data_IF_524572850120
#
_entry.id   IF_524572850120
#
_cell.length_a   1.000
_cell.length_b   1.000
_cell.length_c   1.000
_cell.angle_alpha   90.00
_cell.angle_beta   90.00
_cell.angle_gamma   90.00
#
_symmetry.space_group_name_H-M   'P 1'
#
loop_
_entity.id
_entity.type
_entity.pdbx_description
1 polymer ?
#
# COMPACT_ATOMS: atom_id res chain seq x y z
N UNK A 1 -20.21 -34.63 6.87
CA UNK A 1 -19.37 -33.25 6.83
C UNK A 1 -18.91 -33.08 8.17
N UNK A 2 -17.77 -32.94 8.22
CA UNK A 2 -17.00 -32.39 9.66
C UNK A 2 -16.96 -30.63 9.57
N UNK A 3 -17.25 -29.81 9.71
CA UNK A 3 -17.22 -28.34 9.85
C UNK A 3 -16.08 -28.01 10.55
N UNK A 4 -15.19 -27.58 9.71
CA UNK A 4 -13.72 -27.12 10.11
C UNK A 4 -13.81 -25.54 10.00
N UNK A 5 -14.42 -25.25 11.45
CA UNK A 5 -14.64 -23.56 11.85
C UNK A 5 -13.25 -23.29 11.77
N UNK A 6 -13.04 -22.35 11.08
CA UNK A 6 -11.15 -21.63 10.98
C UNK A 6 -11.12 -21.03 12.58
N UNK A 7 -10.27 -21.27 13.80
CA UNK A 7 -10.47 -20.34 14.98
C UNK A 7 -9.48 -19.20 14.20
N UNK A 8 -9.90 -18.39 13.81
CA UNK A 8 -8.64 -17.45 13.35
C UNK A 8 -9.33 -16.30 14.89
N UNK A 9 -7.78 -15.49 15.55
CA UNK A 9 -8.25 -15.08 17.03
C UNK A 9 -9.00 -14.14 16.39
N UNK A 10 -10.47 -13.62 17.22
CA UNK A 10 -10.94 -11.97 16.56
C UNK A 10 -10.23 -11.21 16.99
N UNK A 11 -10.01 -10.50 16.28
CA UNK A 11 -9.05 -9.19 16.48
C UNK A 11 -9.21 -7.71 14.78
N UNK A 12 -8.08 -6.82 15.33
CA UNK A 12 -7.65 -6.25 14.49
C UNK A 12 -6.25 -6.12 14.02
N UNK A 13 -6.09 -6.31 12.59
CA UNK A 13 -4.87 -6.85 11.75
C UNK A 13 -4.59 -5.63 11.03
N UNK A 14 -3.56 -4.97 11.69
CA UNK A 14 -2.68 -3.98 10.65
C UNK A 14 -2.35 -4.52 9.12
N UNK A 15 -2.78 -3.51 8.08
CA UNK A 15 -2.92 -3.97 7.01
C UNK A 15 -1.90 -3.59 6.27
N UNK A 16 -1.66 -2.40 6.29
CA UNK A 16 -1.21 -1.40 5.82
C UNK A 16 -1.04 -0.21 6.64
N UNK A 17 -0.07 0.45 6.59
CA UNK A 17 0.32 2.32 7.42
C UNK A 17 0.07 3.22 5.76
N UNK A 18 -0.27 4.45 5.77
CA UNK A 18 -1.05 5.17 4.42
C UNK A 18 -0.16 6.72 5.40
N UNK A 19 0.73 7.40 4.81
CA UNK A 19 1.25 8.43 5.02
C UNK A 19 0.61 9.28 3.49
N UNK A 20 0.62 10.96 3.96
CA UNK A 20 0.66 11.85 3.10
C UNK A 20 1.40 12.63 3.05
N UNK A 21 2.24 13.25 2.63
CA UNK A 21 3.24 14.41 2.39
C UNK A 21 2.34 15.45 2.43
N UNK A 22 2.12 16.48 3.80
CA UNK A 22 1.81 18.23 2.93
C UNK A 22 3.37 18.84 2.63
N UNK A 23 3.08 19.62 1.53
CA UNK A 23 3.55 20.43 0.74
C UNK A 23 3.86 21.53 2.02
N UNK A 24 4.69 21.72 2.91
CA UNK A 24 4.99 23.23 3.75
C UNK A 24 5.12 24.78 2.86
N UNK A 25 5.35 23.95 1.93
CA UNK A 25 6.01 25.93 1.01
C UNK A 25 5.37 26.15 -0.38
N UNK A 26 3.53 25.87 -0.73
CA UNK A 26 3.03 26.28 -1.47
C UNK A 26 3.27 25.85 -2.85
N UNK A 27 3.70 24.66 -2.45
CA UNK A 27 4.28 24.11 -4.30
C UNK A 27 3.36 23.24 -4.69
N UNK A 28 2.27 24.35 -5.68
CA UNK A 28 1.64 22.99 -6.38
C UNK A 28 1.69 21.77 -6.84
N UNK A 29 1.45 20.79 -6.88
CA UNK A 29 1.58 19.61 -7.26
C UNK A 29 0.73 18.27 -6.36
N UNK A 30 0.62 16.88 -7.14
CA UNK A 30 0.36 16.08 -6.53
C UNK A 30 0.49 15.48 -5.11
N UNK A 31 -0.15 15.44 -4.31
CA UNK A 31 0.22 14.91 -2.64
C UNK A 31 0.92 13.94 -3.03
N UNK A 32 2.17 14.07 -1.80
CA UNK A 32 3.29 12.44 -2.11
C UNK A 32 2.68 11.53 -1.10
N UNK A 33 2.49 10.51 -1.48
CA UNK A 33 1.66 9.04 -1.10
C UNK A 33 2.50 7.70 -0.88
N UNK A 34 2.88 7.53 0.64
CA UNK A 34 3.63 6.18 0.57
C UNK A 34 2.94 5.13 1.65
N UNK A 35 2.70 3.67 1.02
CA UNK A 35 2.34 3.14 2.16
C UNK A 35 3.09 1.88 1.99
N UNK A 36 3.30 1.38 3.51
CA UNK A 36 3.84 0.57 4.17
C UNK A 36 2.87 -0.59 4.20
N UNK A 37 3.43 -1.72 3.85
CA UNK A 37 2.81 -2.94 3.38
C UNK A 37 3.12 -3.94 4.45
N UNK A 38 2.24 -4.19 5.78
CA UNK A 38 2.97 -4.92 7.47
C UNK A 38 3.39 -6.19 6.72
N UNK A 39 2.43 -6.94 6.25
CA UNK A 39 2.92 -8.74 5.99
C UNK A 39 3.44 -9.01 4.49
N UNK A 40 3.72 -7.36 3.82
CA UNK A 40 4.53 -8.03 2.58
C UNK A 40 5.66 -7.20 2.44
N UNK A 41 6.62 -8.72 2.17
CA UNK A 41 7.95 -8.63 2.73
C UNK A 41 8.40 -7.69 1.22
N UNK A 42 9.27 -7.12 0.88
CA UNK A 42 10.12 -6.27 -0.19
C UNK A 42 10.22 -7.15 -1.29
N UNK A 43 11.02 -8.68 -0.79
CA UNK A 43 10.99 -9.47 -1.30
C UNK A 43 10.45 -10.07 -2.35
N UNK A 44 8.83 -9.88 -2.30
CA UNK A 44 7.67 -10.48 -2.77
C UNK A 44 7.63 -9.87 -4.23
N UNK A 45 8.10 -9.09 -4.74
CA UNK A 45 8.41 -7.89 -6.15
C UNK A 45 9.33 -8.76 -6.62
N UNK A 46 10.76 -9.24 -6.14
CA UNK A 46 11.48 -10.05 -7.01
C UNK A 46 11.21 -11.27 -7.62
N UNK A 47 12.04 -11.45 -9.04
CA UNK A 47 11.51 -12.60 -10.03
C UNK A 47 11.37 -14.15 -8.85
N UNK A 48 9.89 -14.94 -8.89
CA UNK A 48 9.45 -15.90 -7.73
C UNK A 48 9.73 -15.53 -6.47
N UNK A 49 9.49 -14.05 -5.95
CA UNK A 49 9.11 -13.80 -4.48
C UNK A 49 7.76 -14.24 -4.76
N UNK A 50 7.75 -14.73 -2.96
CA UNK A 50 6.18 -14.91 -2.48
C UNK A 50 6.01 -14.57 -1.45
N UNK A 51 4.23 -13.87 -1.38
CA UNK A 51 4.14 -13.34 -0.06
C UNK A 51 3.48 -14.49 0.86
N UNK A 52 4.51 -13.94 2.34
CA UNK A 52 4.12 -15.18 3.12
C UNK A 52 2.65 -15.49 3.70
N UNK A 53 1.90 -16.71 2.81
CA UNK A 53 0.26 -16.97 3.42
C UNK A 53 0.74 -17.97 4.58
N UNK A 54 0.13 -17.35 5.34
CA UNK A 54 0.06 -18.44 6.36
C UNK A 54 -1.68 -19.21 6.62
N UNK A 55 -1.09 -20.29 5.74
CA UNK A 55 -2.31 -21.28 5.04
C UNK A 55 -2.32 -22.06 5.93
N UNK A 56 -1.58 -22.80 7.52
CA UNK A 56 -1.24 -23.69 7.76
C UNK A 56 -2.27 -23.35 9.29
N UNK A 57 -3.25 -23.76 8.97
CA UNK A 57 -4.06 -23.41 10.56
C UNK A 57 -3.21 -24.82 11.03
N UNK A 58 -1.64 -24.51 11.94
CA UNK A 58 -1.68 -25.67 12.37
C UNK A 58 -2.00 -25.59 13.67
N UNK A 59 -2.95 -26.53 13.81
CA UNK A 59 -3.34 -26.80 15.61
C UNK A 59 -2.34 -26.90 16.47
N UNK A 60 -2.48 -25.84 17.16
CA UNK A 60 -1.58 -25.81 18.96
C UNK A 60 -0.41 -25.44 19.03
N UNK A 61 0.24 -24.78 18.23
CA UNK A 61 1.31 -23.70 19.47
C UNK A 61 0.92 -22.50 19.30
N UNK A 62 1.40 -21.74 20.52
CA UNK A 62 1.11 -20.21 20.91
C UNK A 62 2.43 -19.35 20.03
N UNK A 63 3.50 -19.92 19.37
CA UNK A 63 4.47 -19.91 18.51
C UNK A 63 4.60 -18.86 17.40
N UNK A 64 3.14 -19.50 16.74
CA UNK A 64 3.14 -19.16 14.87
C UNK A 64 2.52 -18.08 14.76
N UNK A 65 1.88 -17.51 15.54
CA UNK A 65 1.29 -16.20 15.54
C UNK A 65 2.22 -14.59 15.49
N UNK A 66 3.36 -15.22 15.69
CA UNK A 66 4.26 -13.61 15.24
C UNK A 66 4.57 -12.67 14.12
N UNK A 67 4.00 -13.37 13.24
CA UNK A 67 4.30 -12.36 12.15
C UNK A 67 2.78 -10.84 11.78
N UNK A 68 2.09 -11.10 12.63
CA UNK A 68 1.19 -9.70 12.62
C UNK A 68 0.97 -8.90 13.84
N UNK A 69 1.99 -7.87 14.16
CA UNK A 69 1.36 -7.43 15.09
C UNK A 69 0.28 -7.10 15.85
N UNK A 70 -0.17 -7.82 16.45
CA UNK A 70 -1.77 -7.79 17.54
C UNK A 70 -1.47 -6.23 18.13
N UNK A 71 -2.34 -5.35 17.49
CA UNK A 71 -2.25 -4.26 18.34
C UNK A 71 -3.83 -4.30 19.35
N UNK A 72 -3.77 -4.56 20.37
CA UNK A 72 -5.25 -4.33 20.93
C UNK A 72 -5.68 -3.00 21.50
N UNK A 73 -6.10 -1.89 20.34
CA UNK A 73 -6.43 -0.87 20.70
C UNK A 73 -6.85 -0.49 21.75
N UNK A 74 -6.18 0.72 22.34
CA UNK A 74 -6.55 1.47 23.14
C UNK A 74 -5.18 2.91 22.16
N UNK A 75 -6.42 4.13 22.51
CA UNK A 75 -5.73 5.31 22.09
C UNK A 75 -4.93 5.91 22.66
N UNK A 76 -3.85 6.65 21.40
CA UNK A 76 -3.06 7.81 21.88
C UNK A 76 -1.50 7.63 21.80
N UNK A 77 -1.07 8.85 21.41
CA UNK A 77 0.53 8.81 20.89
C UNK A 77 1.70 7.79 20.47
N UNK A 78 2.14 8.33 19.17
CA UNK A 78 3.41 7.65 18.63
C UNK A 78 4.20 8.18 20.28
N UNK A 79 5.00 7.22 20.37
CA UNK A 79 6.19 6.98 21.16
C UNK A 79 7.21 5.67 21.50
N UNK A 80 8.25 5.38 21.00
CA UNK A 80 8.79 4.33 21.14
C UNK A 80 9.01 2.78 20.58
N UNK A 81 9.28 3.19 19.16
CA UNK A 81 10.19 1.75 18.83
C UNK A 81 11.57 1.66 19.63
N UNK A 82 11.93 0.71 20.52
CA UNK A 82 13.47 0.61 20.92
C UNK A 82 12.69 -0.64 21.54
N UNK A 83 13.70 -1.62 21.23
CA UNK A 83 14.17 -2.64 22.05
C UNK A 83 13.55 -3.96 22.89
N UNK A 84 13.14 -4.52 22.03
CA UNK A 84 13.11 -6.45 22.75
C UNK A 84 13.78 -7.21 22.04
N UNK A 85 14.91 -7.96 22.66
CA UNK A 85 16.00 -8.48 21.99
C UNK A 85 15.61 -9.98 21.48
N UNK A 86 15.20 -10.11 20.19
CA UNK A 86 15.43 -11.36 19.47
C UNK A 86 15.28 -11.36 17.87
N UNK A 87 16.34 -11.91 17.58
CA UNK A 87 17.94 -11.20 16.38
C UNK A 87 17.34 -12.39 15.17
N UNK A 88 15.99 -12.17 14.58
CA UNK A 88 15.43 -12.63 13.91
C UNK A 88 15.00 -11.86 12.47
N UNK A 89 15.66 -11.83 11.39
CA UNK A 89 15.61 -11.25 10.02
C UNK A 89 14.89 -10.03 10.34
N UNK A 90 15.27 -8.63 9.82
CA UNK A 90 14.85 -7.31 9.96
C UNK A 90 14.03 -7.72 8.48
N UNK A 91 13.19 -8.02 8.27
CA UNK A 91 12.46 -8.19 6.92
C UNK A 91 11.98 -6.94 6.52
N UNK A 92 12.57 -6.66 5.51
CA UNK A 92 12.03 -5.60 4.86
C UNK A 92 10.86 -5.23 4.11
N UNK A 93 9.73 -4.32 4.78
CA UNK A 93 8.60 -4.20 4.29
C UNK A 93 8.60 -3.67 2.91
N UNK A 94 7.47 -4.28 2.09
CA UNK A 94 7.47 -3.28 0.67
C UNK A 94 6.76 -1.63 1.36
N UNK A 95 7.50 -1.23 0.62
CA UNK A 95 7.31 0.28 0.21
C UNK A 95 7.08 0.49 -0.79
N UNK A 96 5.42 1.50 -1.09
CA UNK A 96 4.47 1.34 -1.95
C UNK A 96 5.32 3.04 -2.51
N UNK A 97 4.96 4.06 -3.91
CA UNK A 97 5.11 5.34 -3.17
C UNK A 97 4.21 6.13 -4.82
N UNK A 98 3.91 6.87 -4.96
CA UNK A 98 3.14 7.65 -5.81
C UNK A 98 4.29 7.58 -6.97
N UNK A 99 3.66 6.85 -8.56
CA UNK A 99 4.89 7.36 -9.42
C UNK A 99 5.20 8.41 -9.73
N UNK A 100 6.17 9.18 -10.49
CA UNK A 100 6.42 10.48 -10.51
C UNK A 100 5.32 10.52 -11.90
N UNK A 101 4.79 11.55 -12.20
CA UNK A 101 4.59 12.12 -13.27
C UNK A 101 5.28 12.22 -14.42
N UNK A 102 5.03 12.17 -15.75
CA UNK A 102 6.24 12.27 -16.84
C UNK A 102 5.47 13.40 -17.85
N UNK A 103 6.54 14.40 -18.49
CA UNK A 103 6.08 15.28 -18.98
C UNK A 103 5.59 15.01 -20.63
N UNK A 104 4.17 15.51 -20.67
CA UNK A 104 4.22 15.05 -22.08
C UNK A 104 4.02 16.36 -22.63
N UNK A 105 4.48 15.71 -23.88
CA UNK A 105 4.98 17.27 -24.95
C UNK A 105 3.53 18.00 -25.62
N UNK A 106 3.01 16.98 -26.21
CA UNK A 106 1.84 17.29 -26.91
C UNK A 106 0.63 18.40 -25.94
N UNK A 107 0.47 17.86 -24.69
CA UNK A 107 -0.59 18.28 -23.74
C UNK A 107 0.02 19.46 -22.94
N UNK A 108 1.62 19.81 -23.04
CA UNK A 108 2.09 20.74 -22.22
C UNK A 108 1.93 20.75 -20.67
N UNK A 109 1.93 19.21 -19.68
CA UNK A 109 1.49 19.25 -18.93
C UNK A 109 2.28 17.87 -18.36
N UNK A 110 2.43 17.94 -17.31
CA UNK A 110 3.14 16.68 -16.17
C UNK A 110 1.73 15.72 -15.91
N UNK A 111 1.79 14.65 -16.76
CA UNK A 111 0.81 13.10 -15.98
C UNK A 111 0.91 12.15 -16.01
N UNK A 112 0.05 11.29 -15.90
CA UNK A 112 0.44 9.64 -15.21
C UNK A 112 -0.22 9.12 -16.62
N UNK A 113 0.70 7.96 -17.70
CA UNK A 113 0.14 7.10 -18.39
C UNK A 113 -0.80 6.24 -18.25
N UNK A 114 -2.34 6.29 -17.53
CA UNK A 114 -3.47 5.60 -17.49
C UNK A 114 -4.07 4.65 -18.47
N UNK A 115 -3.82 4.55 -19.53
CA UNK A 115 -3.72 3.57 -20.48
C UNK A 115 -5.28 3.55 -21.04
N UNK A 116 -5.70 4.51 -20.48
CA UNK A 116 -7.10 4.95 -21.18
C UNK A 116 -7.97 4.54 -20.62
N UNK A 117 -7.41 4.24 -18.83
CA UNK A 117 -8.48 3.77 -17.81
C UNK A 117 -9.43 4.49 -16.97
N UNK A 118 -8.35 5.83 -17.20
CA UNK A 118 -8.52 7.22 -16.63
C UNK A 118 -9.19 8.30 -17.37
N UNK A 119 -10.37 8.83 -17.53
CA UNK A 119 -10.87 9.75 -18.63
C UNK A 119 -11.28 11.49 -17.89
N UNK A 120 -11.20 11.38 -16.54
CA UNK A 120 -11.99 12.91 -15.71
C UNK A 120 -10.50 12.98 -14.88
N UNK A 121 -9.91 14.23 -14.80
CA UNK A 121 -9.24 15.10 -13.86
C UNK A 121 -9.65 15.27 -12.66
N UNK A 122 -8.89 14.50 -12.15
CA UNK A 122 -9.15 14.51 -10.41
C UNK A 122 -7.73 14.12 -9.36
N UNK A 123 -7.75 14.91 -8.39
CA UNK A 123 -6.73 14.53 -7.33
C UNK A 123 -6.06 13.32 -6.75
N UNK A 124 -7.28 12.68 -6.88
CA UNK A 124 -7.73 10.92 -6.47
C UNK A 124 -6.80 10.07 -7.50
N UNK A 125 -6.74 11.25 -9.07
CA UNK A 125 -5.89 10.01 -10.07
C UNK A 125 -4.17 9.41 -9.39
N UNK A 126 -3.77 8.54 -9.17
CA UNK A 126 -2.93 7.83 -8.85
C UNK A 126 -1.85 6.58 -9.26
N UNK A 127 -0.75 6.74 -9.30
CA UNK A 127 -0.16 4.70 -9.59
C UNK A 127 0.68 4.72 -8.51
N UNK A 128 0.89 3.83 -7.94
CA UNK A 128 2.04 3.49 -7.15
C UNK A 128 2.60 2.56 -7.75
N UNK A 129 4.00 2.82 -7.00
CA UNK A 129 4.95 1.52 -7.82
C UNK A 129 5.89 0.92 -6.39
N UNK A 130 6.66 0.12 -6.51
CA UNK A 130 7.45 -0.41 -5.49
C UNK A 130 8.37 0.88 -5.27
N UNK A 131 8.81 1.30 -4.55
CA UNK A 131 9.90 1.55 -3.60
C UNK A 131 11.59 1.31 -4.32
N UNK A 132 12.76 2.08 -4.66
CA UNK A 132 14.00 1.82 -5.25
C UNK A 132 14.05 1.04 -4.32
N UNK A 133 14.23 1.24 -3.14
CA UNK A 133 15.20 0.75 -2.02
C UNK A 133 14.88 -0.80 -1.90
N UNK A 134 13.95 -1.26 -2.41
CA UNK A 134 12.86 -2.37 -2.30
C UNK A 134 13.78 -3.84 -3.51
N UNK A 135 15.32 -3.20 -4.00
CA UNK A 135 16.04 -4.11 -4.42
C UNK A 135 15.75 -4.10 -6.18
N UNK A 136 14.49 -3.66 -6.80
CA UNK A 136 13.79 -4.15 -8.09
C UNK A 136 14.78 -2.72 -9.13
N UNK A 137 16.18 -2.89 -8.95
CA UNK A 137 16.66 -1.95 -10.11
C UNK A 137 16.18 -2.46 -11.92
N UNK A 138 14.77 -2.55 -11.91
CA UNK A 138 14.10 -2.76 -13.38
C UNK A 138 13.18 -1.61 -13.65
N UNK A 139 13.68 -1.17 -15.17
CA UNK A 139 13.00 -0.16 -15.54
C UNK A 139 11.58 0.33 -14.59
N UNK A 140 11.97 1.70 -14.12
CA UNK A 140 10.81 2.62 -13.19
C UNK A 140 9.52 3.06 -14.18
N UNK A 141 9.61 2.77 -15.02
CA UNK A 141 8.05 3.05 -15.82
C UNK A 141 7.34 1.65 -15.94
N UNK A 142 7.31 0.71 -15.52
CA UNK A 142 6.31 -0.39 -15.92
C UNK A 142 5.09 -0.80 -14.85
N UNK A 143 6.05 -1.43 -13.81
CA UNK A 143 5.89 -2.10 -12.72
C UNK A 143 4.43 -1.19 -11.91
N UNK A 144 3.35 -0.61 -12.43
CA UNK A 144 2.52 -0.36 -11.97
C UNK A 144 1.52 -1.64 -10.83
N UNK A 145 1.63 -0.86 -9.35
CA UNK A 145 0.98 -2.19 -8.72
C UNK A 145 0.08 -1.59 -8.04
N UNK A 146 -0.62 -0.63 -8.01
CA UNK A 146 -2.15 -0.13 -8.26
C UNK A 146 -1.50 1.70 -8.85
N UNK A 147 -2.78 0.79 -9.69
CA UNK A 147 -3.99 2.18 -10.48
C UNK A 147 -4.97 2.45 -9.85
N UNK A 148 -5.51 4.00 -9.37
CA UNK A 148 -6.45 3.81 -8.78
C UNK A 148 -6.62 6.16 -9.98
N UNK A 149 -8.37 5.85 -10.51
CA UNK A 149 -8.37 7.47 -11.00
C UNK A 149 -9.99 6.71 -11.49
N UNK A 150 -10.64 9.23 -11.96
CA UNK A 150 -11.81 8.76 -11.92
C UNK A 150 -12.33 8.92 -13.33
N UNK A 151 -13.58 8.23 -13.60
CA UNK A 151 -14.00 8.05 -15.23
C UNK A 151 -15.24 8.53 -14.98
N UNK A 152 -16.08 8.75 -14.31
CA UNK A 152 -17.66 9.75 -14.61
C UNK A 152 -17.61 10.17 -13.04
N UNK A 153 -18.77 11.03 -12.44
CA UNK A 153 -19.25 11.27 -11.30
C UNK A 153 -19.23 9.94 -10.66
N UNK A 154 -18.88 10.45 -9.58
CA UNK A 154 -18.56 9.03 -8.15
C UNK A 154 -18.53 7.60 -8.76
N UNK A 155 -17.62 7.58 -9.94
CA UNK A 155 -16.94 6.59 -10.68
C UNK A 155 -15.54 6.77 -10.89
N UNK A 156 -14.89 5.60 -10.41
CA UNK A 156 -13.02 5.47 -10.17
C UNK A 156 -12.86 3.89 -10.67
N UNK A 157 -11.37 3.48 -11.65
CA UNK A 157 -11.20 2.33 -11.92
C UNK A 157 -10.38 2.31 -10.89
N UNK A 158 -10.07 0.47 -10.19
CA UNK A 158 -8.92 0.23 -9.62
C UNK A 158 -8.42 -0.77 -10.29
N UNK A 159 -7.37 -0.91 -10.69
CA UNK A 159 -6.51 -1.74 -11.60
C UNK A 159 -5.53 -2.37 -9.93
N UNK A 160 -4.93 -3.71 -9.83
CA UNK A 160 -4.46 -3.90 -8.53
C UNK A 160 -3.57 -5.24 -9.27
N UNK A 161 -2.28 -5.44 -8.84
CA UNK A 161 -1.45 -6.35 -9.45
C UNK A 161 -0.79 -7.13 -7.85
N UNK A 162 -0.19 -8.22 -7.78
CA UNK A 162 0.37 -8.83 -7.16
C UNK A 162 1.85 -7.65 -6.80
N UNK A 163 2.43 -7.76 -5.68
CA UNK A 163 1.67 -8.57 -4.10
C UNK A 163 0.54 -8.41 -3.27
N UNK A 164 -0.55 -7.20 -3.92
CA UNK A 164 -1.41 -6.75 -3.17
C UNK A 164 -2.26 -7.34 -3.50
N UNK A 165 -3.34 -7.41 -2.47
CA UNK A 165 -4.80 -8.20 -2.17
C UNK A 165 -5.90 -7.03 -3.16
N UNK A 166 -7.47 -7.20 -3.26
CA UNK A 166 -8.21 -6.60 -3.23
C UNK A 166 -8.88 -5.78 -2.21
N UNK A 167 -8.60 -6.21 -0.89
CA UNK A 167 -8.83 -5.95 0.34
C UNK A 167 -7.87 -4.32 0.41
N UNK A 168 -6.81 -5.17 0.37
CA UNK A 168 -5.33 -3.92 0.21
C UNK A 168 -5.50 -2.34 -0.41
N UNK A 169 -5.44 -3.11 -1.88
CA UNK A 169 -5.52 -1.92 -2.79
C UNK A 169 -7.00 -1.32 -2.32
N UNK A 170 -7.57 -1.74 -2.34
CA UNK A 170 -9.57 -0.97 -2.32
C UNK A 170 -9.22 0.27 -0.88
N UNK A 171 -8.85 -0.50 0.46
CA UNK A 171 -8.90 0.41 1.61
C UNK A 171 -7.69 1.56 1.10
N UNK A 172 -6.76 1.41 0.70
CA UNK A 172 -5.51 2.27 -0.26
C UNK A 172 -6.16 3.36 -1.10
N UNK A 173 -7.23 2.92 -2.06
CA UNK A 173 -8.35 3.33 -2.61
C UNK A 173 -8.83 5.01 -1.77
N UNK A 174 -9.78 4.23 -0.52
CA UNK A 174 -10.20 4.76 0.00
C UNK A 174 -10.03 6.27 0.92
N UNK A 175 -7.96 5.53 1.51
CA UNK A 175 -7.72 6.88 1.96
C UNK A 175 -7.12 8.24 1.35
N UNK A 176 -7.93 7.79 0.08
CA UNK A 176 -7.18 9.09 -1.28
C UNK A 176 -8.93 9.69 -1.07
N UNK A 177 -9.99 9.54 -0.45
CA UNK A 177 -10.97 10.27 -0.08
C UNK A 177 -11.18 10.91 1.20
N UNK A 178 -10.33 10.64 1.86
CA UNK A 178 -10.04 11.39 3.30
C UNK A 178 -9.19 12.59 3.19
N UNK A 179 -9.45 13.33 2.70
CA UNK A 179 -9.00 14.73 2.63
C UNK A 179 -9.23 15.76 3.67
N UNK A 180 -8.19 15.47 5.00
CA UNK A 180 -8.19 16.78 5.70
C UNK A 180 -8.30 17.88 4.82
N UNK A 181 -9.16 19.24 4.40
CA UNK A 181 -9.21 20.22 3.78
C UNK A 181 -8.06 21.00 4.78
N UNK A 182 -7.07 21.15 4.13
CA UNK A 182 -6.86 22.44 3.74
C UNK A 182 -6.69 22.76 2.06
N UNK A 183 -7.10 24.06 1.83
CA UNK A 183 -7.45 24.65 0.58
C UNK A 183 -8.97 24.25 0.42
N UNK A 184 -9.49 24.73 0.16
CA UNK A 184 -10.57 25.09 -0.73
C UNK A 184 -10.21 26.09 -1.83
#
# INVERSE_FOLDING_TARGET
MKQVSPRVPSGNYPVAHISYEVNILGTRGPRRMQCVMDAIPSSAIEPGGVVPVQTDFLQGNLDSFLFIPFFRSKSTSMDSFQSGPLSTLKVKMLVLKNKTPRWHEQLQCWCLNFKGRVSVASVKNFQLVASVENGAGGQEHENVILQFGKVAKDVFTMDYQYPISAFQAFAICLSSFDTRSACE
#
